data_IF_596149956353
#
_entry.id   IF_596149956353
#
_cell.length_a   1.000
_cell.length_b   1.000
_cell.length_c   1.000
_cell.angle_alpha   90.00
_cell.angle_beta   90.00
_cell.angle_gamma   90.00
#
_symmetry.space_group_name_H-M   'P 1'
#
loop_
_entity.id
_entity.type
_entity.pdbx_description
1 polymer ?
#
# COMPACT_ATOMS: atom_id res chain seq x y z
N UNK A 1 0.32 -19.83 -12.23
CA UNK A 1 0.72 -19.71 -10.85
C UNK A 1 -0.08 -18.39 -10.42
N UNK A 2 -1.19 -18.96 -9.24
CA UNK A 2 -2.15 -18.60 -8.70
C UNK A 2 -1.85 -17.42 -8.29
N UNK A 3 -2.81 -16.36 -8.58
CA UNK A 3 -2.81 -14.74 -8.21
C UNK A 3 -3.54 -14.74 -6.80
N UNK A 4 -2.79 -14.11 -6.03
CA UNK A 4 -3.57 -14.07 -4.42
C UNK A 4 -3.87 -12.39 -4.51
N UNK A 5 -4.95 -12.10 -3.75
CA UNK A 5 -5.52 -10.82 -3.81
C UNK A 5 -5.45 -11.03 -2.62
N UNK A 6 -5.31 -9.74 -1.74
CA UNK A 6 -5.05 -9.11 -0.40
C UNK A 6 -5.91 -8.18 -0.19
N UNK A 7 -6.68 -8.07 0.83
CA UNK A 7 -7.27 -6.79 1.28
C UNK A 7 -6.30 -5.84 2.25
N UNK A 8 -6.46 -4.36 1.95
CA UNK A 8 -5.32 -3.97 3.03
C UNK A 8 -6.90 -2.45 3.89
N UNK A 9 -6.43 -2.42 4.76
CA UNK A 9 -6.80 -1.13 5.60
C UNK A 9 -5.87 0.03 5.54
N UNK A 10 -5.81 0.87 4.84
CA UNK A 10 -5.09 1.79 4.57
C UNK A 10 -5.01 3.51 5.43
N UNK A 11 -4.67 3.95 6.32
CA UNK A 11 -4.96 5.17 7.16
C UNK A 11 -4.20 6.31 6.14
N UNK A 12 -4.99 7.14 5.74
CA UNK A 12 -4.71 8.45 4.98
C UNK A 12 -4.61 9.64 5.32
N UNK A 13 -4.16 10.68 4.86
CA UNK A 13 -4.61 12.11 5.04
C UNK A 13 -4.09 12.80 4.17
N UNK A 14 -4.28 13.82 3.28
CA UNK A 14 -3.93 14.71 2.50
C UNK A 14 -4.51 16.31 3.55
N UNK A 15 -3.61 16.88 3.55
CA UNK A 15 -3.49 18.30 5.01
C UNK A 15 -4.21 19.42 3.37
N UNK A 16 -4.03 19.66 2.64
CA UNK A 16 -4.78 20.20 1.41
C UNK A 16 -6.15 19.95 1.23
N UNK A 17 -6.52 18.81 1.31
CA UNK A 17 -8.07 18.44 1.04
C UNK A 17 -8.97 17.80 2.27
N UNK A 18 -8.35 17.36 3.20
CA UNK A 18 -8.75 16.13 3.85
C UNK A 18 -9.30 16.75 5.16
N UNK A 19 -10.26 17.24 5.76
CA UNK A 19 -10.85 17.46 7.60
C UNK A 19 -10.18 16.74 8.02
N UNK A 20 -10.12 15.48 8.01
CA UNK A 20 -9.54 14.62 9.23
C UNK A 20 -9.73 13.46 8.23
N UNK A 21 -8.03 12.97 9.01
CA UNK A 21 -7.49 11.03 8.05
C UNK A 21 -8.68 10.16 8.18
N UNK A 22 -8.75 9.31 7.59
CA UNK A 22 -9.44 8.48 7.13
C UNK A 22 -8.98 6.92 6.35
N UNK A 23 -9.79 5.42 6.53
CA UNK A 23 -9.74 4.07 6.52
C UNK A 23 -9.51 3.85 5.22
N UNK A 24 -9.15 3.46 3.99
CA UNK A 24 -9.40 3.12 2.97
C UNK A 24 -9.10 1.70 2.81
N UNK A 25 -10.05 1.11 2.54
CA UNK A 25 -9.46 -0.24 1.98
C UNK A 25 -9.32 -0.73 0.10
N UNK A 26 -8.20 -1.43 0.57
CA UNK A 26 -7.54 -1.51 -1.03
C UNK A 26 -7.42 -2.96 -1.42
N UNK A 27 -7.57 -3.50 -2.26
CA UNK A 27 -6.97 -4.79 -2.70
C UNK A 27 -6.19 -5.03 -3.75
N UNK A 28 -5.17 -5.56 -3.19
CA UNK A 28 -4.09 -5.97 -4.53
C UNK A 28 -3.78 -7.52 -4.68
N UNK A 29 -3.77 -7.08 -5.84
CA UNK A 29 -3.00 -8.80 -6.42
C UNK A 29 -1.35 -8.89 -6.16
N UNK A 30 -0.73 -10.00 -5.25
CA UNK A 30 0.44 -10.44 -4.85
C UNK A 30 0.53 -11.12 -6.10
N UNK A 31 1.95 -10.74 -6.35
CA UNK A 31 3.08 -11.58 -7.00
C UNK A 31 3.69 -12.50 -6.47
N UNK A 32 4.56 -13.90 -6.56
CA UNK A 32 4.88 -14.33 -6.01
C UNK A 32 6.75 -14.09 -5.44
N UNK A 33 6.62 -12.87 -5.95
CA UNK A 33 7.73 -11.87 -5.79
C UNK A 33 7.67 -10.94 -4.31
N UNK A 34 6.52 -11.15 -3.94
CA UNK A 34 5.85 -10.29 -2.81
C UNK A 34 5.96 -10.90 -1.61
N UNK A 35 6.94 -10.92 -0.96
CA UNK A 35 6.95 -11.66 0.31
C UNK A 35 6.73 -11.01 1.77
N UNK A 36 6.91 -9.50 1.10
CA UNK A 36 7.08 -8.43 2.49
C UNK A 36 6.07 -7.64 2.43
N UNK A 37 5.19 -7.45 3.59
CA UNK A 37 4.31 -6.03 3.38
C UNK A 37 5.02 -4.80 2.20
N UNK A 38 6.39 -4.59 3.02
CA UNK A 38 6.94 -3.32 1.88
C UNK A 38 6.60 -3.66 0.48
N UNK A 39 7.04 -4.69 -0.09
CA UNK A 39 6.68 -5.29 -1.59
C UNK A 39 5.21 -4.59 -1.51
N UNK A 40 4.10 -5.34 -1.20
CA UNK A 40 2.37 -4.81 -1.06
C UNK A 40 2.29 -3.39 -1.17
N UNK A 41 2.94 -3.02 -0.32
CA UNK A 41 3.03 -1.41 -0.10
C UNK A 41 3.97 -0.10 -1.45
N UNK A 42 4.49 -1.54 -1.89
CA UNK A 42 5.46 -0.40 -3.21
C UNK A 42 4.61 -0.86 -4.32
N UNK A 43 4.06 -2.08 -4.55
CA UNK A 43 3.14 -2.18 -6.10
C UNK A 43 2.01 -1.54 -5.51
N UNK A 44 1.17 -1.07 -4.33
CA UNK A 44 0.03 -0.27 -4.49
C UNK A 44 0.05 1.04 -4.94
N UNK A 45 1.47 1.63 -3.97
CA UNK A 45 2.07 3.32 -4.73
C UNK A 45 2.58 3.34 -5.93
N UNK A 46 2.84 2.12 -7.04
CA UNK A 46 3.26 1.98 -8.16
C UNK A 46 1.97 2.38 -9.30
N UNK A 47 0.74 1.93 -8.42
CA UNK A 47 -0.53 1.96 -8.93
C UNK A 47 -1.55 2.85 -8.75
N UNK A 48 -1.29 3.55 -7.17
CA UNK A 48 -1.90 5.08 -6.72
C UNK A 48 -0.61 5.83 -6.42
N UNK A 49 0.08 7.15 -7.33
CA UNK A 49 0.82 8.00 -6.88
C UNK A 49 1.09 8.93 -5.61
N UNK A 50 -0.85 8.76 -5.21
CA UNK A 50 -1.14 9.76 -4.18
C UNK A 50 -0.62 8.85 -2.82
N UNK A 51 -0.38 7.59 -2.62
CA UNK A 51 -0.21 6.82 -1.49
C UNK A 51 1.59 7.19 -1.30
N UNK A 52 1.69 7.60 0.37
CA UNK A 52 2.93 8.09 0.77
C UNK A 52 2.90 7.01 2.03
N UNK A 53 4.47 6.40 1.75
CA UNK A 53 4.94 6.17 3.00
C UNK A 53 6.96 6.27 2.99
N UNK A 54 7.57 5.96 4.18
CA UNK A 54 8.77 6.05 4.29
C UNK A 54 9.49 4.54 4.16
N UNK A 55 10.35 4.19 3.66
CA UNK A 55 11.18 3.03 3.18
C UNK A 55 12.63 3.35 3.00
N UNK A 56 13.73 2.90 3.75
CA UNK A 56 15.05 2.53 3.54
C UNK A 56 15.46 1.20 3.50
N UNK A 57 15.93 0.50 4.48
CA UNK A 57 16.96 -0.50 4.78
C UNK A 57 16.26 -1.70 3.84
N UNK A 58 15.09 -2.09 3.80
CA UNK A 58 14.18 -3.52 3.05
C UNK A 58 14.57 -4.60 4.00
N UNK A 59 15.28 -4.88 4.88
CA UNK A 59 15.44 -5.54 5.63
C UNK A 59 15.00 -5.97 7.37
N UNK A 60 14.75 -4.43 7.80
CA UNK A 60 14.16 -4.09 9.45
C UNK A 60 15.35 -4.19 10.03
#
# INVERSE_FOLDING_TARGET
MTKRTVQFKIYRYDPDKDEKPYMQDISVELEPSDKKLLDALVRLRAKDDSMSFRRSCREG
#
